data_IF_692840307499
#
_entry.id   IF_692840307499
#
_cell.length_a   1.000
_cell.length_b   1.000
_cell.length_c   1.000
_cell.angle_alpha   90.00
_cell.angle_beta   90.00
_cell.angle_gamma   90.00
#
_symmetry.space_group_name_H-M   'P 1'
#
loop_
_entity.id
_entity.type
_entity.pdbx_description
1 polymer ?
#
# COMPACT_ATOMS: atom_id res chain seq x y z
N UNK A 1 -9.74 6.93 -14.39
CA UNK A 1 -10.42 6.16 -13.98
C UNK A 1 -11.51 5.96 -13.34
N UNK A 2 -12.51 6.18 -12.48
CA UNK A 2 -13.52 6.21 -11.37
C UNK A 2 -12.59 5.04 -10.87
N UNK A 3 -12.80 5.35 -9.26
CA UNK A 3 -12.01 4.10 -8.53
C UNK A 3 -13.24 3.10 -8.42
N UNK A 4 -13.60 2.08 -9.48
CA UNK A 4 -14.66 1.67 -9.36
C UNK A 4 -14.79 0.76 -8.18
N UNK A 5 -15.57 0.57 -7.70
CA UNK A 5 -15.99 -0.59 -6.20
C UNK A 5 -15.31 -0.36 -4.75
N UNK A 6 -15.17 1.33 -5.06
CA UNK A 6 -14.74 1.66 -3.11
C UNK A 6 -15.56 2.72 -2.79
N UNK A 7 -16.13 2.84 -1.69
CA UNK A 7 -16.66 3.55 -1.04
C UNK A 7 -16.92 5.20 -1.74
N UNK A 8 -17.19 5.92 -1.69
CA UNK A 8 -17.30 7.60 -2.65
C UNK A 8 -16.33 8.54 -1.54
N UNK A 9 -16.12 8.00 -0.45
CA UNK A 9 -14.99 8.96 0.50
C UNK A 9 -13.59 8.42 0.20
N UNK A 10 -13.03 7.05 0.22
CA UNK A 10 -12.08 6.28 0.10
C UNK A 10 -12.05 6.94 -1.76
N UNK A 11 -12.73 6.99 -2.56
CA UNK A 11 -12.39 7.20 -3.80
C UNK A 11 -12.19 8.87 -4.13
N UNK A 12 -12.66 9.98 -3.45
CA UNK A 12 -12.22 10.56 -3.34
C UNK A 12 -11.03 11.33 -2.68
N UNK A 13 -10.56 10.64 -1.90
CA UNK A 13 -9.47 10.82 -0.90
C UNK A 13 -8.16 10.20 -1.83
N UNK A 14 -8.45 9.04 -2.27
CA UNK A 14 -7.45 8.40 -3.38
C UNK A 14 -7.03 9.09 -4.31
N UNK A 15 -8.27 9.56 -5.16
CA UNK A 15 -7.92 10.41 -6.60
C UNK A 15 -7.44 11.74 -6.29
N UNK A 16 -7.54 12.30 -5.28
CA UNK A 16 -7.12 13.74 -5.02
C UNK A 16 -5.30 13.34 -4.55
N UNK A 17 -4.96 11.85 -3.98
CA UNK A 17 -3.86 11.58 -3.39
C UNK A 17 -2.69 11.48 -4.99
N UNK A 18 -3.67 10.34 -5.55
CA UNK A 18 -2.74 10.68 -6.98
C UNK A 18 -2.69 11.53 -7.83
N UNK A 19 -3.66 12.51 -7.59
CA UNK A 19 -3.10 14.13 -8.53
C UNK A 19 -2.03 14.39 -8.00
N UNK A 20 -2.24 14.80 -6.79
CA UNK A 20 -0.79 14.91 -6.05
C UNK A 20 0.54 14.73 -6.25
N UNK A 21 0.43 13.12 -6.85
CA UNK A 21 1.76 12.42 -6.63
C UNK A 21 2.52 12.29 -8.32
N UNK A 22 0.79 12.36 -8.90
CA UNK A 22 1.51 12.37 -10.63
C UNK A 22 2.60 13.44 -11.51
N UNK A 23 2.73 14.60 -10.70
CA UNK A 23 3.67 15.39 -11.27
C UNK A 23 5.12 14.82 -10.46
N UNK A 24 5.09 14.19 -9.70
CA UNK A 24 6.19 13.76 -8.69
C UNK A 24 7.33 12.71 -9.62
N UNK A 25 6.03 11.77 -10.08
CA UNK A 25 6.55 10.92 -11.42
C UNK A 25 6.92 11.55 -12.58
N UNK A 26 6.24 12.43 -12.78
CA UNK A 26 6.34 13.61 -14.44
C UNK A 26 8.25 13.88 -14.27
N UNK A 27 8.34 14.30 -12.90
CA UNK A 27 9.78 14.75 -12.84
C UNK A 27 10.94 13.71 -12.63
N UNK A 28 10.51 12.34 -12.79
CA UNK A 28 11.13 11.43 -12.41
C UNK A 28 11.34 11.13 -10.97
N UNK A 29 10.39 11.40 -10.43
CA UNK A 29 10.54 10.40 -8.81
C UNK A 29 10.47 9.24 -9.05
N UNK A 30 11.49 8.08 -8.69
CA UNK A 30 11.00 6.92 -8.44
C UNK A 30 9.87 6.18 -7.90
N UNK A 31 9.38 5.05 -8.53
CA UNK A 31 8.10 4.74 -8.00
C UNK A 31 8.82 4.17 -6.64
N UNK A 32 9.74 3.73 -5.86
CA UNK A 32 10.10 3.29 -3.88
C UNK A 32 10.08 4.98 -3.43
N UNK A 33 10.35 5.71 -4.01
CA UNK A 33 10.34 7.17 -3.48
C UNK A 33 8.56 7.49 -2.83
N UNK A 34 8.07 7.48 -3.81
CA UNK A 34 6.31 7.28 -3.98
C UNK A 34 6.27 6.50 -2.83
N UNK A 35 6.50 5.10 -2.78
CA UNK A 35 5.76 4.04 -1.98
C UNK A 35 6.37 4.60 -0.32
N UNK A 36 7.36 5.41 -0.05
CA UNK A 36 8.53 5.44 0.69
C UNK A 36 7.58 6.62 1.56
N UNK A 37 6.68 7.93 0.75
CA UNK A 37 6.23 9.15 0.78
C UNK A 37 4.72 8.35 1.39
N UNK A 38 4.05 7.70 0.80
CA UNK A 38 3.09 7.04 0.96
C UNK A 38 3.00 6.07 2.50
N UNK A 39 3.80 5.03 2.86
CA UNK A 39 4.39 4.75 4.13
C UNK A 39 4.60 5.35 5.27
N UNK A 40 4.85 7.17 4.90
CA UNK A 40 5.27 7.69 6.17
C UNK A 40 3.78 8.72 6.71
N UNK A 41 2.96 8.50 5.20
CA UNK A 41 1.88 9.13 5.79
C UNK A 41 1.08 8.12 6.04
N UNK A 42 1.15 7.50 6.03
CA UNK A 42 0.49 5.99 6.94
C UNK A 42 -0.83 5.48 5.88
N UNK A 43 -0.14 5.83 4.88
CA UNK A 43 -1.30 4.98 4.12
C UNK A 43 -1.09 3.71 3.88
N UNK A 44 -1.99 3.18 4.14
CA UNK A 44 -1.81 1.53 4.29
C UNK A 44 -1.85 0.58 2.53
N UNK A 45 -1.14 -0.76 2.53
CA UNK A 45 -0.68 -0.99 1.76
C UNK A 45 -2.14 -0.92 0.81
N UNK A 46 -2.99 -1.56 0.70
CA UNK A 46 -4.07 -2.02 -0.51
C UNK A 46 -4.29 -0.09 -0.90
N UNK A 47 -4.53 0.98 -0.27
CA UNK A 47 -4.93 2.44 -0.58
C UNK A 47 -3.45 2.80 -1.27
N UNK A 48 -2.53 2.12 -1.03
CA UNK A 48 -0.75 2.51 -2.10
C UNK A 48 -1.00 1.26 -3.01
N UNK A 49 -1.50 0.11 -2.96
CA UNK A 49 -1.92 -0.36 -4.56
C UNK A 49 -2.86 0.29 -5.49
N UNK A 50 -3.27 0.55 -4.62
CA UNK A 50 -4.73 1.54 -5.84
C UNK A 50 -4.19 2.46 -6.76
N UNK A 51 -3.56 3.34 -5.40
CA UNK A 51 -2.97 4.78 -5.75
C UNK A 51 -1.92 4.20 -7.07
N UNK A 52 -1.02 3.78 -6.80
CA UNK A 52 0.31 2.91 -7.55
C UNK A 52 -0.31 2.64 -9.20
N UNK A 53 -1.72 2.02 -9.14
CA UNK A 53 -1.78 1.68 -10.39
C UNK A 53 -2.65 2.19 -11.06
N UNK A 54 -3.17 3.59 -10.62
CA UNK A 54 -3.64 4.53 -11.08
C UNK A 54 -2.38 5.27 -11.70
N UNK A 55 -0.87 5.49 -10.79
CA UNK A 55 -0.11 6.82 -11.62
C UNK A 55 0.69 5.39 -12.52
N UNK A 56 0.28 3.99 -12.59
CA UNK A 56 1.01 3.31 -13.10
C UNK A 56 -0.18 3.63 -15.15
N UNK A 57 -1.11 4.03 -14.95
CA UNK A 57 -1.97 4.23 -16.31
C UNK A 57 -3.21 3.10 -16.01
N UNK A 58 -3.65 2.59 -15.55
CA UNK A 58 -4.84 2.09 -15.02
C UNK A 58 -4.89 0.86 -16.03
N UNK A 59 -3.98 0.57 -17.09
CA UNK A 59 -4.26 -0.86 -18.01
C UNK A 59 -4.72 -2.18 -17.29
N UNK A 60 -4.50 -2.93 -18.32
CA UNK A 60 -4.77 -4.08 -18.07
C UNK A 60 -3.17 -5.26 -17.68
N UNK A 61 -3.08 -5.76 -16.37
CA UNK A 61 -1.60 -6.18 -15.57
C UNK A 61 -1.14 -4.88 -14.93
N UNK A 62 -1.60 -3.80 -14.89
CA UNK A 62 -1.22 -2.92 -13.97
C UNK A 62 -1.55 -3.04 -12.13
N UNK A 63 -2.68 -3.92 -11.91
CA UNK A 63 -2.77 -3.89 -10.75
C UNK A 63 -1.99 -5.14 -10.19
N UNK A 64 -1.20 -5.99 -10.97
CA UNK A 64 -0.33 -6.79 -10.68
C UNK A 64 1.09 -6.19 -10.99
N UNK A 65 1.48 -5.28 -11.87
CA UNK A 65 2.72 -4.62 -11.95
C UNK A 65 2.55 -3.61 -10.23
N UNK A 66 1.73 -3.39 -9.97
CA UNK A 66 1.71 -2.59 -8.99
C UNK A 66 1.81 -3.24 -7.32
N UNK A 67 1.24 -4.39 -7.26
CA UNK A 67 1.03 -5.14 -6.22
C UNK A 67 2.34 -5.27 -6.07
N UNK A 68 3.30 -5.91 -7.05
CA UNK A 68 5.03 -6.18 -7.52
C UNK A 68 5.47 -5.04 -6.42
N UNK A 69 5.33 -3.80 -7.41
CA UNK A 69 6.31 -2.47 -6.68
C UNK A 69 6.37 -2.27 -5.48
N UNK A 70 4.81 -2.02 -4.93
CA UNK A 70 4.11 -1.78 -3.36
C UNK A 70 5.02 -2.68 -2.67
N UNK A 71 4.81 -3.71 -2.42
CA UNK A 71 5.42 -5.10 -1.78
C UNK A 71 6.76 -5.23 -1.86
N UNK A 72 7.58 -4.75 -3.07
CA UNK A 72 9.05 -4.83 -3.17
C UNK A 72 9.88 -3.85 -2.31
N UNK A 73 8.97 -2.85 -1.90
CA UNK A 73 9.60 -1.46 -1.39
C UNK A 73 10.18 -2.03 0.13
N UNK A 74 11.45 -1.73 0.21
CA UNK A 74 12.04 -1.55 1.91
C UNK A 74 11.08 -0.91 2.88
N UNK A 75 10.62 0.03 2.35
CA UNK A 75 9.71 1.27 3.45
C UNK A 75 8.00 0.13 3.50
N UNK A 76 8.07 -0.79 3.00
CA UNK A 76 6.76 -1.46 3.38
C UNK A 76 7.33 -3.04 3.87
N UNK A 77 8.02 -3.18 4.41
CA UNK A 77 8.49 -4.22 5.08
C UNK A 77 8.12 -4.04 6.60
N UNK A 78 8.03 -3.07 7.37
CA UNK A 78 7.57 -2.82 8.39
C UNK A 78 6.28 -3.07 8.69
N UNK A 79 5.39 -2.92 7.98
CA UNK A 79 4.04 -3.93 7.78
C UNK A 79 4.03 -4.82 7.94
N UNK A 80 4.84 -5.73 7.42
CA UNK A 80 4.97 -7.15 7.45
C UNK A 80 5.60 -8.01 8.41
N UNK A 81 7.10 -6.84 9.30
CA UNK A 81 7.28 -7.37 10.13
C UNK A 81 6.56 -7.14 11.26
N UNK A 82 5.81 -5.96 11.42
CA UNK A 82 4.68 -5.92 12.65
C UNK A 82 3.55 -7.22 12.33
N UNK A 83 2.85 -7.50 11.30
CA UNK A 83 2.22 -8.48 11.07
C UNK A 83 2.95 -9.82 11.18
N UNK A 84 4.20 -10.46 11.69
CA UNK A 84 4.91 -11.21 11.77
C UNK A 84 4.77 -11.33 13.01
N UNK A 85 5.82 -10.42 14.18
CA UNK A 85 5.62 -9.88 15.40
C UNK A 85 4.40 -10.15 15.90
N UNK A 86 3.28 -9.61 15.67
CA UNK A 86 1.51 -9.69 16.32
C UNK A 86 1.48 -11.29 16.15
N UNK A 87 1.53 -12.11 14.83
CA UNK A 87 1.06 -13.39 15.02
C UNK A 87 1.88 -14.07 15.60
N UNK A 88 3.01 -13.63 15.84
CA UNK A 88 4.28 -14.60 16.80
C UNK A 88 3.98 -14.25 18.53
N UNK A 89 3.25 -12.86 18.77
CA UNK A 89 2.91 -12.69 19.91
C UNK A 89 1.39 -13.57 20.22
N UNK A 90 0.63 -13.37 19.27
CA UNK A 90 -0.42 -14.13 19.27
C UNK A 90 -0.50 -15.94 19.52
N UNK A 91 0.54 -16.25 18.94
CA UNK A 91 0.64 -18.16 19.08
C UNK A 91 0.97 -18.27 20.18
N UNK A 92 2.21 -17.54 20.48
CA UNK A 92 2.61 -17.44 22.36
C UNK A 92 1.48 -17.47 23.30
N UNK A 93 0.64 -16.96 23.23
CA UNK A 93 -0.32 -16.52 24.34
C UNK A 93 -0.99 -17.36 23.50
N UNK A 94 -2.13 -17.86 22.70
CA UNK A 94 -2.65 -18.98 22.73
C UNK A 94 -2.38 -20.09 22.69
N UNK A 95 -0.92 -20.45 22.96
CA UNK A 95 -0.12 -21.71 23.83
C UNK A 95 0.23 -21.73 25.13
N UNK A 96 -0.04 -20.55 26.02
CA UNK A 96 -0.03 -20.18 27.56
C UNK A 96 -1.42 -20.55 27.73
N UNK A 97 -2.28 -20.53 26.67
CA UNK A 97 -4.37 -20.79 27.29
C UNK A 97 -4.38 -22.56 27.12
N UNK A 98 -3.58 -22.90 25.94
CA UNK A 98 -3.74 -23.98 25.74
C UNK A 98 -3.04 -25.24 27.25
N UNK A 99 -2.28 -24.56 28.06
CA UNK A 99 -1.33 -25.20 28.64
C UNK A 99 -2.30 -24.68 30.52
N UNK A 100 -2.98 -24.01 30.58
CA UNK A 100 -3.59 -23.71 31.57
C UNK A 100 -5.20 -24.30 31.92
#
# INVERSE_FOLDING_TARGET
MALSGLDAERAIRLSALTDELRPLLATGTEMSAIQSMLSARGIGVMDSIVVTRELLGAGSGDLGLAKTLVLATPARNGEREQHHALVDELLVALDEVDQA
#
